data_IF_084392931364
#
_entry.id   IF_084392931364
#
_cell.length_a   1.000
_cell.length_b   1.000
_cell.length_c   1.000
_cell.angle_alpha   90.00
_cell.angle_beta   90.00
_cell.angle_gamma   90.00
#
_symmetry.space_group_name_H-M   'P 1'
#
loop_
_entity.id
_entity.type
_entity.pdbx_description
1 polymer ?
#
# COMPACT_ATOMS: atom_id res chain seq x y z
N UNK A 1 -4.75 14.83 22.49
CA UNK A 1 -3.02 15.28 22.61
C UNK A 1 -2.70 14.40 23.57
N UNK A 2 -2.89 13.82 24.27
CA UNK A 2 -1.94 12.09 24.36
C UNK A 2 -0.69 10.92 23.60
N UNK A 3 -1.96 11.30 22.41
CA UNK A 3 -2.00 10.40 21.35
C UNK A 3 -0.49 11.13 20.63
N UNK A 4 -0.03 11.96 20.33
CA UNK A 4 1.38 12.82 19.50
C UNK A 4 2.56 12.74 20.59
N UNK A 5 2.23 12.60 21.62
CA UNK A 5 3.58 12.77 22.82
C UNK A 5 4.35 11.08 22.52
N UNK A 6 3.74 10.09 21.97
CA UNK A 6 4.73 9.36 21.91
C UNK A 6 5.58 9.28 20.38
N UNK A 7 5.54 10.42 19.84
CA UNK A 7 6.17 11.04 18.58
C UNK A 7 6.95 11.97 19.15
N UNK A 8 7.46 12.88 20.44
CA UNK A 8 8.29 13.60 20.82
C UNK A 8 9.57 13.23 21.53
N UNK A 9 10.50 13.86 20.91
CA UNK A 9 12.29 13.21 21.10
C UNK A 9 12.64 12.60 19.90
N UNK A 10 12.12 12.50 18.63
CA UNK A 10 12.39 11.62 17.24
C UNK A 10 13.73 12.98 17.16
N UNK A 11 14.73 12.57 16.33
CA UNK A 11 15.40 13.52 15.00
C UNK A 11 14.63 14.37 14.60
N UNK A 12 15.23 15.60 14.27
CA UNK A 12 14.46 16.44 13.65
C UNK A 12 14.20 16.17 12.47
N UNK A 13 15.33 15.96 11.37
CA UNK A 13 15.19 15.00 10.29
C UNK A 13 14.22 14.25 9.99
N UNK A 14 13.84 13.26 10.83
CA UNK A 14 12.35 12.34 10.94
C UNK A 14 11.15 13.51 10.93
N UNK A 15 11.15 14.51 11.22
CA UNK A 15 10.23 15.02 11.11
C UNK A 15 9.79 15.69 9.72
N UNK A 16 11.43 16.14 9.18
CA UNK A 16 11.12 16.77 7.82
C UNK A 16 10.41 15.63 6.82
N UNK A 17 11.20 14.58 7.49
CA UNK A 17 10.73 13.15 6.20
C UNK A 17 9.16 13.40 6.54
N UNK A 18 8.85 12.90 7.25
CA UNK A 18 7.42 12.52 7.57
C UNK A 18 6.69 13.78 6.91
N UNK A 19 7.15 15.23 7.10
CA UNK A 19 6.30 16.36 6.40
C UNK A 19 6.18 15.97 4.96
N UNK A 20 7.09 15.74 4.48
CA UNK A 20 7.97 15.80 2.89
C UNK A 20 6.39 14.57 2.84
N UNK A 21 7.02 13.19 3.22
CA UNK A 21 5.62 12.28 3.04
C UNK A 21 4.46 12.69 2.56
N UNK A 22 3.91 13.83 3.70
CA UNK A 22 2.89 14.18 3.93
C UNK A 22 2.55 14.92 2.27
N UNK A 23 3.21 15.67 2.22
CA UNK A 23 3.26 16.81 1.14
C UNK A 23 2.81 15.81 -0.39
N UNK A 24 4.48 15.01 -0.43
CA UNK A 24 4.45 14.12 -1.76
C UNK A 24 3.29 13.22 -1.46
N UNK A 25 2.38 13.11 -0.90
CA UNK A 25 1.08 11.97 -0.80
C UNK A 25 -0.39 13.11 -0.82
N UNK A 26 0.21 14.02 -0.61
CA UNK A 26 -1.07 15.31 -0.79
C UNK A 26 -1.15 15.08 -2.44
N UNK A 27 0.01 15.18 -2.92
CA UNK A 27 -0.21 15.82 -4.37
C UNK A 27 -0.19 14.37 -5.19
N UNK A 28 -0.79 12.88 -4.41
CA UNK A 28 -1.31 12.13 -5.37
C UNK A 28 -2.42 11.44 -5.82
N UNK A 29 -2.51 12.50 -6.47
CA UNK A 29 -3.80 12.72 -7.11
C UNK A 29 -4.18 11.95 -8.35
N UNK A 30 -3.63 11.50 -8.96
CA UNK A 30 -3.44 10.94 -10.37
C UNK A 30 -4.08 9.08 -10.32
N UNK A 31 -2.90 8.52 -9.50
CA UNK A 31 -3.44 7.69 -9.15
C UNK A 31 -4.68 6.50 -8.53
N UNK A 32 -5.25 7.63 -7.45
CA UNK A 32 -6.49 7.40 -7.11
C UNK A 32 -7.72 7.31 -8.72
N UNK A 33 -7.12 8.05 -9.55
CA UNK A 33 -8.40 8.68 -10.59
C UNK A 33 -7.93 7.45 -11.53
N UNK A 34 -7.11 7.08 -11.79
CA UNK A 34 -6.00 6.43 -13.02
C UNK A 34 -7.03 5.60 -13.66
N UNK A 35 -7.72 4.61 -12.88
CA UNK A 35 -8.96 3.38 -13.98
C UNK A 35 -9.80 4.59 -14.75
N UNK A 36 -10.16 5.85 -13.77
CA UNK A 36 -11.49 6.43 -14.39
C UNK A 36 -11.20 7.30 -15.48
N UNK A 37 -9.86 7.59 -15.68
CA UNK A 37 -8.85 8.67 -16.98
C UNK A 37 -8.83 7.78 -18.27
N UNK A 38 -8.66 6.22 -17.48
CA UNK A 38 -8.47 5.18 -18.86
C UNK A 38 -9.66 4.98 -19.81
N UNK A 39 -10.52 5.07 -18.63
CA UNK A 39 -11.73 4.35 -19.09
C UNK A 39 -12.31 5.84 -19.73
N UNK A 40 -12.93 6.60 -19.26
CA UNK A 40 -13.83 7.77 -19.05
C UNK A 40 -13.20 8.94 -20.05
N UNK A 41 -11.72 8.70 -20.06
CA UNK A 41 -11.15 9.99 -20.23
C UNK A 41 -10.31 9.77 -22.01
N UNK A 42 -9.46 8.53 -22.22
CA UNK A 42 -8.67 7.39 -23.42
C UNK A 42 -10.24 7.10 -24.01
N UNK A 43 -11.51 6.04 -23.21
CA UNK A 43 -12.63 5.32 -23.82
C UNK A 43 -11.93 3.89 -23.93
N UNK A 44 -10.79 3.46 -22.80
CA UNK A 44 -10.19 2.36 -22.97
C UNK A 44 -11.31 1.12 -22.23
N UNK A 45 -11.46 -0.05 -22.82
CA UNK A 45 -12.25 -1.19 -22.07
C UNK A 45 -11.71 -1.39 -20.92
N UNK A 46 -12.22 -2.06 -19.78
CA UNK A 46 -12.02 -2.59 -18.48
C UNK A 46 -10.90 -3.47 -19.05
N UNK A 47 -10.70 -4.71 -19.86
CA UNK A 47 -9.56 -4.87 -20.29
C UNK A 47 -8.30 -4.04 -20.92
N UNK A 48 -8.79 -3.41 -21.66
CA UNK A 48 -7.11 -2.71 -22.17
C UNK A 48 -6.90 -1.93 -20.54
N UNK A 49 -7.39 -1.67 -19.92
CA UNK A 49 -7.02 -1.02 -19.01
C UNK A 49 -6.19 -1.86 -17.50
N UNK A 50 -6.48 -3.43 -17.85
CA UNK A 50 -6.36 -4.38 -16.76
C UNK A 50 -4.48 -4.64 -17.61
N UNK A 51 -4.57 -4.51 -19.36
CA UNK A 51 -3.30 -4.64 -19.65
C UNK A 51 -2.37 -3.48 -19.04
N UNK A 52 -2.76 -2.20 -19.05
CA UNK A 52 -2.26 -1.07 -18.63
C UNK A 52 -1.66 -1.29 -17.10
N UNK A 53 -2.31 -1.95 -16.06
CA UNK A 53 -1.69 -1.84 -15.22
C UNK A 53 -0.90 -3.63 -14.88
N UNK A 54 -0.73 -4.21 -15.61
CA UNK A 54 0.28 -5.42 -15.53
C UNK A 54 1.38 -4.54 -16.21
N UNK A 55 1.51 -3.67 -17.49
CA UNK A 55 2.51 -3.13 -18.02
C UNK A 55 2.97 -2.07 -16.90
N UNK A 56 2.22 -1.69 -16.71
CA UNK A 56 3.05 -0.56 -15.32
C UNK A 56 3.87 -1.14 -14.39
N UNK A 57 3.30 -2.61 -13.66
CA UNK A 57 3.42 -3.22 -12.98
C UNK A 57 5.07 -4.10 -13.15
N UNK A 58 4.67 -4.43 -14.36
CA UNK A 58 6.08 -4.94 -14.92
C UNK A 58 7.16 -3.65 -15.58
N UNK A 59 6.73 -3.00 -15.18
CA UNK A 59 8.00 -1.40 -15.32
C UNK A 59 8.69 -1.14 -13.89
N UNK A 60 7.36 -0.85 -13.09
CA UNK A 60 7.64 -0.22 -12.01
C UNK A 60 8.68 -1.40 -10.57
N UNK A 61 8.16 -2.37 -10.87
CA UNK A 61 8.52 -3.56 -9.94
C UNK A 61 10.22 -3.96 -10.07
N UNK A 62 10.43 -3.98 -11.10
CA UNK A 62 12.08 -4.22 -11.51
C UNK A 62 13.01 -2.82 -10.57
N UNK A 63 11.63 -1.24 -11.30
CA UNK A 63 12.91 -0.15 -10.87
C UNK A 63 12.64 0.00 -9.03
N UNK A 64 11.91 -0.45 -8.45
CA UNK A 64 11.74 -0.59 -6.91
C UNK A 64 13.15 -1.39 -6.52
N UNK A 65 13.36 -2.92 -7.36
CA UNK A 65 14.20 -3.73 -6.83
C UNK A 65 15.72 -2.89 -7.13
N UNK A 66 15.68 -1.86 -8.60
CA UNK A 66 17.33 -1.36 -9.07
C UNK A 66 16.84 -0.61 -7.74
N UNK A 67 15.97 0.62 -7.72
CA UNK A 67 16.01 1.41 -5.90
C UNK A 67 17.03 1.00 -4.86
N UNK A 68 16.59 -0.22 -4.38
CA UNK A 68 17.05 -0.69 -3.46
C UNK A 68 18.48 -0.73 -3.65
N UNK A 69 19.14 -1.04 -4.41
CA UNK A 69 20.40 -1.77 -5.11
C UNK A 69 21.47 0.06 -5.13
N UNK A 70 20.24 1.17 -5.24
CA UNK A 70 21.11 1.85 -5.69
C UNK A 70 21.52 2.71 -3.93
N UNK A 71 20.00 2.60 -3.82
CA UNK A 71 20.11 3.23 -1.95
C UNK A 71 21.10 2.33 -1.05
N UNK A 72 21.80 1.20 -1.35
CA UNK A 72 22.98 0.69 -0.65
C UNK A 72 24.07 1.17 -0.66
N UNK A 73 24.00 2.01 -2.22
CA UNK A 73 25.59 2.11 -3.27
C UNK A 73 25.76 3.66 -3.15
N UNK A 74 24.89 4.36 -3.23
CA UNK A 74 24.66 5.69 -3.26
C UNK A 74 24.35 6.66 -2.37
N UNK A 75 24.40 7.78 -2.26
CA UNK A 75 23.39 8.86 -1.35
C UNK A 75 22.54 8.85 -1.18
N UNK A 76 21.52 8.59 -0.54
CA UNK A 76 19.90 8.55 -0.33
C UNK A 76 19.08 9.36 -0.58
N UNK A 77 20.04 10.76 0.27
CA UNK A 77 19.19 12.44 -0.18
C UNK A 77 19.62 12.45 -1.70
N UNK A 78 20.59 12.51 -2.37
CA UNK A 78 21.03 12.74 -4.15
C UNK A 78 19.89 12.10 -4.49
N UNK A 79 19.89 10.37 -4.17
CA UNK A 79 19.09 9.54 -5.19
C UNK A 79 17.60 10.37 -5.11
N UNK A 80 17.02 10.52 -4.07
CA UNK A 80 15.91 11.37 -3.78
C UNK A 80 15.85 12.01 -4.53
N UNK A 81 16.65 13.17 -4.37
CA UNK A 81 16.88 14.68 -5.45
C UNK A 81 16.85 14.44 -6.63
N UNK A 82 17.49 13.68 -6.79
CA UNK A 82 17.65 13.29 -8.87
C UNK A 82 16.33 12.55 -9.11
N UNK A 83 15.86 11.43 -8.77
CA UNK A 83 14.33 10.75 -9.00
C UNK A 83 13.15 11.86 -9.03
N UNK A 84 13.29 12.25 -7.95
CA UNK A 84 12.38 13.56 -7.69
C UNK A 84 12.43 14.51 -8.92
N UNK A 85 13.31 15.34 -8.86
CA UNK A 85 13.71 15.90 -10.02
C UNK A 85 13.40 15.47 -11.46
N UNK A 86 13.52 14.35 -12.00
CA UNK A 86 12.86 13.66 -12.98
C UNK A 86 11.12 13.68 -13.30
N UNK A 87 10.81 13.13 -11.56
CA UNK A 87 9.61 12.89 -11.78
C UNK A 87 8.63 14.14 -11.85
N UNK A 88 9.33 15.10 -11.33
CA UNK A 88 8.71 16.71 -11.34
C UNK A 88 8.74 16.81 -12.85
N UNK A 89 9.67 17.19 -13.68
CA UNK A 89 9.50 17.41 -14.81
C UNK A 89 8.58 16.67 -15.59
N UNK A 90 8.36 14.82 -15.75
CA UNK A 90 7.26 14.35 -16.04
C UNK A 90 6.22 14.68 -15.46
N UNK A 91 5.68 14.95 -14.22
CA UNK A 91 4.23 15.75 -13.93
C UNK A 91 3.94 17.06 -14.50
N UNK A 92 4.97 17.79 -14.87
CA UNK A 92 4.76 19.10 -15.38
C UNK A 92 4.64 19.02 -16.91
N UNK A 93 5.01 18.18 -17.24
CA UNK A 93 5.09 17.80 -19.17
C UNK A 93 3.64 17.50 -18.75
N UNK A 94 3.45 16.64 -18.29
CA UNK A 94 2.02 16.20 -18.70
C UNK A 94 0.81 17.12 -18.53
N UNK A 95 1.08 18.16 -17.48
CA UNK A 95 -0.05 19.34 -16.80
C UNK A 95 0.15 19.90 -18.20
N UNK A 96 1.33 20.04 -18.63
CA UNK A 96 1.36 21.03 -20.59
C UNK A 96 1.00 20.55 -21.54
N UNK A 97 1.05 19.05 -21.24
CA UNK A 97 0.45 18.12 -22.84
C UNK A 97 -1.56 18.28 -23.09
N UNK A 98 -1.70 17.92 -24.43
CA UNK A 98 -3.05 17.79 -24.29
C UNK A 98 -3.02 16.35 -23.88
N UNK A 99 -4.50 16.04 -23.20
CA UNK A 99 -4.93 14.65 -22.47
C UNK A 99 -4.36 13.34 -23.63
N UNK A 100 -4.06 12.15 -23.63
CA UNK A 100 -3.80 10.79 -24.30
C UNK A 100 -2.76 9.77 -23.94
N UNK A 101 -2.42 9.10 -24.88
CA UNK A 101 -2.02 7.53 -24.39
C UNK A 101 -0.50 8.67 -23.86
N UNK A 102 0.13 9.39 -24.74
CA UNK A 102 1.62 9.98 -24.49
C UNK A 102 1.96 10.98 -22.92
N UNK A 103 0.50 11.29 -22.64
CA UNK A 103 0.22 11.56 -20.86
C UNK A 103 0.91 10.78 -20.26
N UNK A 104 -0.29 9.77 -20.58
CA UNK A 104 -0.07 8.40 -19.72
C UNK A 104 1.37 7.61 -19.44
N UNK A 105 1.92 7.85 -20.62
CA UNK A 105 3.39 7.20 -20.99
C UNK A 105 4.45 8.14 -20.22
N UNK A 106 4.01 9.30 -20.50
CA UNK A 106 5.56 10.04 -19.57
C UNK A 106 4.47 9.89 -18.11
N UNK A 107 3.81 9.64 -17.64
CA UNK A 107 3.25 9.96 -16.18
C UNK A 107 3.91 8.06 -15.74
N UNK A 108 3.47 7.24 -16.39
CA UNK A 108 4.20 5.92 -15.55
C UNK A 108 5.68 6.31 -16.19
N UNK A 109 6.25 6.30 -16.65
CA UNK A 109 8.04 6.92 -16.58
C UNK A 109 8.50 7.57 -15.54
N UNK A 110 7.66 9.07 -15.24
CA UNK A 110 8.02 9.65 -13.82
C UNK A 110 7.80 8.85 -12.50
N UNK A 111 6.49 7.61 -12.72
CA UNK A 111 6.47 6.91 -11.80
C UNK A 111 7.09 6.06 -11.23
N UNK A 112 8.00 5.38 -12.55
CA UNK A 112 8.91 4.66 -12.53
C UNK A 112 10.22 5.36 -11.33
N UNK A 113 10.23 6.63 -11.93
CA UNK A 113 11.56 7.25 -10.81
C UNK A 113 10.97 7.69 -9.13
N UNK A 114 10.03 7.58 -9.05
CA UNK A 114 9.12 7.69 -7.95
C UNK A 114 9.32 5.97 -7.39
N UNK A 115 9.16 5.37 -7.95
CA UNK A 115 9.49 3.66 -7.71
C UNK A 115 11.27 3.29 -7.27
N UNK A 116 12.22 3.87 -8.36
CA UNK A 116 13.30 3.97 -7.62
C UNK A 116 13.88 4.80 -6.48
N UNK A 117 13.11 5.97 -6.38
CA UNK A 117 13.27 6.67 -5.30
C UNK A 117 13.51 6.01 -3.77
N UNK A 118 11.70 5.41 -3.86
CA UNK A 118 11.04 4.56 -2.64
C UNK A 118 11.64 4.09 -1.27
N UNK A 119 12.85 3.20 -1.85
CA UNK A 119 13.51 2.13 -0.72
C UNK A 119 14.48 3.51 -0.41
N UNK A 120 15.39 4.15 -1.21
CA UNK A 120 16.19 5.45 -1.23
C UNK A 120 15.78 6.22 0.49
N UNK A 121 14.23 6.51 0.15
CA UNK A 121 13.32 7.42 1.39
C UNK A 121 13.41 6.17 2.52
N UNK A 122 12.92 5.06 2.68
CA UNK A 122 13.18 4.11 3.84
C UNK A 122 13.65 4.03 4.38
N UNK A 123 15.13 3.41 3.68
CA UNK A 123 16.54 3.53 3.78
C UNK A 123 17.36 4.83 5.22
N UNK A 124 16.78 5.90 4.44
CA UNK A 124 17.09 7.47 5.08
C UNK A 124 16.65 7.48 6.61
N UNK A 125 14.99 6.94 6.38
CA UNK A 125 14.47 7.11 7.71
C UNK A 125 15.00 5.86 8.69
N UNK A 126 14.95 4.74 7.89
CA UNK A 126 16.30 4.04 9.09
C UNK A 126 17.26 3.85 9.41
N UNK A 127 17.97 5.01 8.53
CA UNK A 127 19.73 5.60 9.15
C UNK A 127 19.29 6.57 9.88
N UNK A 128 18.31 7.58 9.94
CA UNK A 128 18.10 8.34 10.92
C UNK A 128 17.21 8.48 12.13
N UNK A 129 17.44 6.65 12.05
CA UNK A 129 16.52 6.27 13.29
C UNK A 129 17.38 5.35 14.33
N UNK A 130 17.31 5.26 15.90
CA UNK A 130 17.66 4.64 16.48
C UNK A 130 17.11 3.23 16.64
N UNK A 131 17.35 2.27 16.93
CA UNK A 131 16.55 0.93 16.82
C UNK A 131 15.00 1.16 18.36
N UNK A 132 15.24 1.43 18.94
CA UNK A 132 14.35 1.88 20.04
C UNK A 132 13.19 2.89 19.23
N UNK A 133 13.77 3.95 18.47
CA UNK A 133 12.77 4.94 17.74
C UNK A 133 12.34 4.81 16.88
N UNK A 134 12.64 3.63 16.15
CA UNK A 134 12.65 3.30 14.71
C UNK A 134 11.01 2.34 14.25
N UNK A 135 10.40 2.31 15.48
CA UNK A 135 9.04 1.89 15.41
C UNK A 135 8.24 3.07 15.48
N UNK A 136 8.25 3.98 16.12
CA UNK A 136 8.07 5.67 16.05
C UNK A 136 7.99 6.42 15.11
N UNK A 137 9.11 6.43 14.27
CA UNK A 137 9.93 6.93 13.33
C UNK A 137 8.96 6.39 11.90
N UNK A 138 8.98 5.07 11.75
CA UNK A 138 7.99 4.67 10.63
C UNK A 138 6.26 4.66 10.65
N UNK A 139 6.03 5.00 12.54
CA UNK A 139 4.65 4.80 12.31
C UNK A 139 4.14 6.61 12.29
N UNK A 140 5.48 7.84 12.42
CA UNK A 140 4.79 8.63 12.30
C UNK A 140 4.96 9.19 10.54
N UNK A 141 6.04 8.34 9.84
CA UNK A 141 5.40 8.37 8.63
C UNK A 141 4.78 7.64 7.81
N UNK A 142 4.13 6.44 8.00
CA UNK A 142 2.78 5.87 7.81
C UNK A 142 1.57 7.19 8.38
N UNK A 143 1.59 7.50 9.33
CA UNK A 143 0.14 8.69 9.73
C UNK A 143 0.62 9.85 8.95
N UNK A 144 1.78 10.57 8.50
CA UNK A 144 1.82 11.26 7.74
C UNK A 144 1.73 11.06 5.60
N UNK A 145 2.06 9.92 5.60
CA UNK A 145 1.75 9.47 4.10
C UNK A 145 -0.16 9.17 4.11
N UNK A 146 -0.44 8.88 5.10
CA UNK A 146 -2.36 8.71 5.42
C UNK A 146 -3.00 9.91 5.70
N UNK A 147 -2.77 10.89 6.31
CA UNK A 147 -2.88 12.48 6.28
C UNK A 147 -2.78 13.01 5.22
N UNK A 148 -1.47 12.83 4.20
CA UNK A 148 -1.44 13.37 2.84
C UNK A 148 -2.50 13.30 1.70
N UNK A 149 -3.24 11.62 1.88
CA UNK A 149 -4.21 11.13 1.06
C UNK A 149 -5.36 11.35 0.93
N UNK A 150 -5.55 11.91 2.44
CA UNK A 150 -7.10 12.22 2.92
C UNK A 150 -7.69 13.06 1.79
N UNK A 151 -7.12 14.53 1.34
CA UNK A 151 -7.22 15.17 0.41
C UNK A 151 -7.66 14.66 -0.74
N UNK A 152 -6.35 14.32 -1.08
CA UNK A 152 -5.75 13.61 -2.74
C UNK A 152 -6.74 13.31 -3.19
N UNK A 153 -7.33 12.18 -3.37
CA UNK A 153 -8.37 11.25 -3.97
C UNK A 153 -9.72 12.47 -4.39
N UNK A 154 -10.67 12.62 -3.08
CA UNK A 154 -11.36 13.85 -3.41
C UNK A 154 -11.19 15.13 -4.09
N UNK A 155 -9.63 15.93 -4.18
CA UNK A 155 -9.71 16.51 -5.13
C UNK A 155 -9.55 16.39 -6.46
N UNK A 156 -8.93 15.04 -6.90
CA UNK A 156 -8.74 14.49 -7.71
C UNK A 156 -10.08 14.80 -8.33
N UNK A 157 -10.55 14.09 -8.06
CA UNK A 157 -12.38 13.72 -8.10
C UNK A 157 -12.86 14.76 -8.61
N UNK A 158 -13.15 15.81 -7.91
CA UNK A 158 -13.53 16.92 -8.31
C UNK A 158 -12.91 17.94 -9.66
N UNK A 159 -11.46 17.65 -9.61
CA UNK A 159 -10.88 18.17 -10.72
C UNK A 159 -10.66 17.45 -12.10
N UNK A 160 -11.20 15.75 -11.67
CA UNK A 160 -11.53 14.99 -12.99
C UNK A 160 -11.73 15.65 -13.97
N UNK A 161 -13.30 16.10 -13.97
CA UNK A 161 -14.14 16.85 -15.40
C UNK A 161 -13.18 17.65 -16.07
N UNK A 162 -12.98 19.26 -15.88
CA UNK A 162 -12.74 20.05 -16.61
C UNK A 162 -11.46 20.64 -15.94
N UNK A 163 -10.50 19.79 -15.30
CA UNK A 163 -9.19 20.81 -14.77
C UNK A 163 -7.77 19.26 -14.67
N UNK A 164 -8.28 18.18 -14.99
CA UNK A 164 -7.35 17.28 -14.62
C UNK A 164 -5.76 17.26 -14.99
N UNK A 165 -5.49 18.57 -15.29
CA UNK A 165 -4.40 18.74 -16.25
C UNK A 165 -3.77 19.26 -14.68
N UNK A 166 -4.50 20.40 -13.63
CA UNK A 166 -4.25 20.82 -12.61
C UNK A 166 -3.68 19.83 -11.50
N UNK A 167 -4.15 18.29 -12.08
CA UNK A 167 -4.03 17.43 -10.89
C UNK A 167 -2.42 16.81 -10.89
N UNK A 168 -2.17 16.56 -12.45
CA UNK A 168 -0.82 16.42 -12.41
C UNK A 168 0.42 17.92 -12.32
N UNK A 169 -0.26 19.20 -12.23
CA UNK A 169 0.62 20.68 -12.05
C UNK A 169 0.72 20.35 -10.10
N UNK A 170 -0.64 19.73 -9.25
CA UNK A 170 -0.52 20.04 -8.17
C UNK A 170 0.32 18.54 -7.95
N UNK A 171 0.34 17.36 -8.26
CA UNK A 171 1.26 16.35 -7.94
C UNK A 171 2.85 16.56 -8.11
N UNK A 172 3.14 17.44 -9.17
CA UNK A 172 4.45 17.96 -9.70
C UNK A 172 5.05 19.08 -8.55
N UNK A 173 4.57 19.90 -8.22
CA UNK A 173 4.38 21.05 -7.47
C UNK A 173 4.47 20.41 -6.00
N UNK A 174 3.95 19.22 -5.25
CA UNK A 174 3.89 18.77 -4.12
C UNK A 174 5.33 18.15 -3.77
N UNK A 175 5.52 17.37 -5.14
CA UNK A 175 6.79 16.34 -5.24
C UNK A 175 8.09 17.28 -5.39
N UNK A 176 8.07 18.66 -5.73
CA UNK A 176 8.80 19.57 -5.17
C UNK A 176 9.43 20.67 -4.17
N UNK A 177 8.17 20.53 -3.39
CA UNK A 177 8.00 21.47 -2.12
C UNK A 177 8.41 20.17 -1.42
N UNK A 178 8.06 18.84 -1.43
CA UNK A 178 9.08 17.61 -0.69
C UNK A 178 10.48 17.46 -0.89
N UNK A 179 10.41 17.49 -2.08
CA UNK A 179 12.26 17.92 -2.62
C UNK A 179 13.09 18.29 -1.94
N UNK A 180 12.42 19.91 -2.32
CA UNK A 180 13.52 21.05 -1.52
C UNK A 180 13.14 21.08 -0.15
N UNK A 181 12.31 20.74 0.58
CA UNK A 181 12.21 20.35 2.27
C UNK A 181 13.10 19.82 2.24
N UNK A 182 13.66 18.41 1.86
CA UNK A 182 14.23 17.37 2.03
C UNK A 182 15.89 17.79 1.55
N UNK A 183 16.09 18.49 0.61
CA UNK A 183 17.42 19.18 0.12
C UNK A 183 18.09 20.30 0.43
N UNK A 184 17.08 20.90 1.40
CA UNK A 184 17.53 22.31 2.45
C UNK A 184 17.49 22.07 3.53
N UNK A 185 16.79 21.33 3.83
CA UNK A 185 16.56 21.19 6.02
C UNK A 185 17.32 19.97 6.14
N UNK A 186 17.49 18.71 5.67
CA UNK A 186 18.27 17.49 5.74
C UNK A 186 19.69 18.15 5.38
N UNK A 187 20.50 18.63 6.54
CA UNK A 187 22.21 18.93 6.27
C UNK A 187 22.92 17.36 6.55
N UNK A 188 22.07 17.14 8.13
CA UNK A 188 23.18 15.96 8.38
C UNK A 188 22.23 14.18 8.07
N UNK A 189 23.17 13.90 7.54
CA UNK A 189 22.71 12.40 7.12
C UNK A 189 23.36 11.21 7.88
N UNK A 190 24.13 11.81 8.71
CA UNK A 190 24.99 10.52 9.67
C UNK A 190 24.11 9.48 10.00
N UNK A 191 24.15 8.13 9.83
CA UNK A 191 23.67 7.35 11.00
C UNK A 191 23.95 6.89 11.90
N UNK A 192 22.96 7.02 12.70
CA UNK A 192 22.79 7.18 13.78
C UNK A 192 23.65 5.74 14.92
N UNK A 193 24.71 5.66 15.08
CA UNK A 193 25.25 4.44 15.74
C UNK A 193 24.11 3.98 16.67
N UNK A 194 24.00 3.00 16.13
CA UNK A 194 23.14 2.38 17.19
C UNK A 194 24.16 1.30 18.29
N UNK A 195 24.24 1.42 19.18
CA UNK A 195 25.05 0.45 20.00
C UNK A 195 23.99 -0.39 20.89
N UNK A 196 22.72 -0.35 20.39
CA UNK A 196 21.41 -1.51 20.59
C UNK A 196 22.48 -2.77 20.68
N UNK A 197 22.08 -3.78 22.13
CA UNK A 197 22.44 -4.95 22.44
C UNK A 197 22.07 -5.71 20.66
N UNK A 198 22.54 -6.08 19.84
CA UNK A 198 22.15 -7.00 18.73
C UNK A 198 21.08 -8.54 19.48
N UNK A 199 19.58 -7.81 19.42
CA UNK A 199 18.61 -8.99 19.80
C UNK A 199 19.32 -10.23 19.61
N UNK A 200 19.44 -11.20 20.60
CA UNK A 200 20.34 -12.02 21.06
C UNK A 200 19.48 -13.33 20.46
N UNK A 201 18.08 -12.95 20.14
CA UNK A 201 17.64 -14.21 18.81
C UNK A 201 17.85 -14.32 17.58
N UNK A 202 19.32 -13.70 17.18
CA UNK A 202 19.14 -13.76 15.86
C UNK A 202 20.04 -14.63 15.47
N UNK A 203 19.61 -15.90 15.38
CA UNK A 203 19.74 -17.21 14.81
C UNK A 203 20.57 -17.10 13.39
N UNK A 204 21.65 -16.86 13.07
CA UNK A 204 22.62 -16.37 11.73
C UNK A 204 22.16 -18.14 11.35
N UNK A 205 21.45 -18.55 10.81
CA UNK A 205 21.23 -19.96 9.78
C UNK A 205 21.79 -19.41 8.39
N UNK A 206 23.58 -19.30 8.50
CA UNK A 206 24.46 -19.29 7.20
C UNK A 206 23.70 -19.74 6.71
N UNK A 207 23.61 -18.99 5.15
CA UNK A 207 23.97 -19.56 3.95
C UNK A 207 22.57 -20.52 3.11
N UNK A 208 21.22 -20.63 3.67
CA UNK A 208 20.05 -21.30 3.39
C UNK A 208 19.48 -20.08 2.44
N UNK A 209 19.53 -20.75 1.25
CA UNK A 209 18.71 -19.97 -0.24
C UNK A 209 17.24 -19.62 0.32
N UNK A 210 16.67 -19.12 -0.12
CA UNK A 210 15.00 -18.64 -0.14
C UNK A 210 14.06 -19.55 0.18
N UNK A 211 14.27 -20.01 -0.98
CA UNK A 211 13.49 -21.38 -1.38
C UNK A 211 13.53 -22.56 -0.29
N UNK A 212 14.88 -22.71 -0.25
CA UNK A 212 15.30 -24.14 0.79
C UNK A 212 14.37 -23.42 2.28
N UNK A 213 14.38 -22.13 2.44
CA UNK A 213 13.50 -22.27 4.08
C UNK A 213 11.98 -22.01 3.62
N UNK A 214 11.53 -21.48 2.23
CA UNK A 214 10.11 -21.94 2.57
C UNK A 214 9.61 -23.14 1.90
N UNK A 215 10.73 -24.29 1.54
CA UNK A 215 10.40 -25.62 1.36
C UNK A 215 10.31 -26.21 2.91
N UNK A 216 11.50 -25.23 3.85
CA UNK A 216 11.46 -25.98 5.32
C UNK A 216 9.99 -25.86 5.74
N UNK A 217 9.61 -24.76 5.56
CA UNK A 217 8.57 -23.68 6.43
C UNK A 217 6.99 -23.87 5.37
N UNK A 218 6.55 -25.12 5.24
CA UNK A 218 5.01 -25.36 4.52
C UNK A 218 3.83 -23.86 5.23
N UNK A 219 4.26 -23.78 6.30
CA UNK A 219 3.02 -22.74 6.77
C UNK A 219 3.45 -21.47 6.16
N UNK A 220 4.74 -20.92 5.75
CA UNK A 220 5.40 -20.07 4.93
C UNK A 220 4.97 -19.53 3.70
N UNK A 221 4.46 -20.74 2.57
CA UNK A 221 3.69 -20.94 1.50
C UNK A 221 2.79 -20.70 1.82
N UNK A 222 1.81 -21.31 2.80
CA UNK A 222 0.61 -21.10 3.12
C UNK A 222 0.11 -19.69 3.57
N UNK A 223 0.82 -19.30 3.97
CA UNK A 223 0.69 -17.64 4.27
C UNK A 223 0.69 -16.70 3.57
N UNK A 224 1.89 -17.34 2.25
CA UNK A 224 2.61 -16.19 0.85
C UNK A 224 1.17 -16.62 0.18
N UNK A 225 0.24 -17.30 0.01
CA UNK A 225 -0.88 -17.91 -0.86
C UNK A 225 -1.78 -17.07 -0.58
N UNK A 226 -2.09 -16.61 0.95
CA UNK A 226 -3.31 -15.75 2.11
C UNK A 226 -3.06 -14.58 1.67
N UNK A 227 -1.81 -13.94 1.13
CA UNK A 227 -1.47 -13.14 1.19
C UNK A 227 -1.18 -12.67 -0.55
N UNK A 228 -0.99 -12.90 -1.15
CA UNK A 228 -1.29 -13.19 -2.72
C UNK A 228 -2.74 -13.20 -3.07
N UNK A 229 -3.52 -13.91 -2.56
CA UNK A 229 -5.52 -13.78 -2.82
C UNK A 229 -6.03 -12.49 -2.05
N UNK A 230 -5.55 -11.98 -1.03
CA UNK A 230 -5.77 -10.76 -0.18
C UNK A 230 -5.00 -9.65 -1.50
N UNK A 231 -4.37 -9.27 -2.13
CA UNK A 231 -3.83 -8.57 -2.30
C UNK A 231 -4.54 -8.72 -4.13
N UNK A 232 -4.63 -9.42 -4.50
CA UNK A 232 -5.44 -9.72 -5.67
C UNK A 232 -7.04 -9.20 -5.57
N UNK A 233 -7.81 -9.34 -4.65
CA UNK A 233 -8.43 -8.45 -4.00
C UNK A 233 -9.22 -7.59 -3.82
N UNK A 234 -7.97 -7.14 -3.33
CA UNK A 234 -7.59 -5.44 -2.66
C UNK A 234 -7.41 -5.12 -4.24
N UNK A 235 -7.07 -4.91 -4.76
CA UNK A 235 -6.41 -4.18 -5.94
C UNK A 235 -8.14 -3.72 -6.76
N UNK A 236 -9.27 -4.66 -6.56
CA UNK A 236 -9.96 -4.45 -7.26
C UNK A 236 -10.77 -3.25 -6.70
N UNK A 237 -10.69 -2.90 -5.34
CA UNK A 237 -11.06 -1.45 -4.93
C UNK A 237 -10.24 -0.58 -5.95
N UNK A 238 -9.41 -0.39 -6.50
CA UNK A 238 -8.83 0.88 -6.99
C UNK A 238 -9.29 0.86 -8.97
N UNK A 239 -9.87 -0.61 -9.31
CA UNK A 239 -9.95 -0.99 -10.98
C UNK A 239 -11.41 -1.33 -11.02
N UNK A 240 -11.66 -2.20 -9.75
CA UNK A 240 -12.99 -2.35 -10.64
C UNK A 240 -14.60 -1.68 -10.22
N UNK A 241 -14.24 -1.01 -8.60
CA UNK A 241 -15.14 -0.50 -8.07
C UNK A 241 -15.40 0.98 -8.63
N UNK A 242 -14.50 1.80 -9.29
CA UNK A 242 -14.68 3.23 -9.46
C UNK A 242 -15.16 3.10 -11.18
N UNK A 243 -15.07 1.69 -11.99
CA UNK A 243 -15.62 1.61 -13.22
C UNK A 243 -17.33 1.69 -12.85
N UNK A 244 -18.12 0.82 -11.87
CA UNK A 244 -19.40 0.71 -11.70
C UNK A 244 -19.56 2.08 -11.38
N UNK A 245 -18.76 2.74 -10.15
CA UNK A 245 -19.46 4.42 -9.69
C UNK A 245 -19.67 4.97 -11.16
N UNK A 246 -18.42 4.89 -11.93
CA UNK A 246 -18.64 5.83 -13.23
C UNK A 246 -20.03 5.52 -14.16
N UNK A 247 -20.10 4.27 -14.45
CA UNK A 247 -21.18 3.48 -15.33
C UNK A 247 -22.76 3.77 -14.42
N UNK A 248 -22.34 3.70 -13.15
CA UNK A 248 -23.65 4.20 -12.13
C UNK A 248 -24.22 5.39 -12.41
N UNK A 249 -22.93 6.62 -12.54
CA UNK A 249 -23.39 7.91 -11.87
C UNK A 249 -22.44 8.78 -12.96
N UNK A 250 -22.02 8.04 -13.68
CA UNK A 250 -20.92 8.95 -14.86
C UNK A 250 -20.07 10.12 -14.34
N UNK A 251 -19.95 11.11 -15.02
CA UNK A 251 -19.22 12.47 -14.73
C UNK A 251 -18.80 12.45 -13.22
N UNK A 252 -20.35 11.95 -12.18
CA UNK A 252 -20.00 11.89 -10.54
C UNK A 252 -19.02 11.15 -10.18
N UNK A 253 -19.26 9.50 -11.02
CA UNK A 253 -18.33 8.66 -10.41
C UNK A 253 -17.24 9.01 -9.88
N UNK A 254 -16.31 10.22 -10.50
CA UNK A 254 -15.25 10.27 -10.19
C UNK A 254 -14.98 11.32 -8.79
N UNK A 255 -16.02 11.69 -8.49
CA UNK A 255 -16.28 12.68 -7.37
C UNK A 255 -16.19 11.94 -5.89
N UNK A 256 -17.40 10.74 -6.15
CA UNK A 256 -18.11 10.01 -5.57
C UNK A 256 -16.54 9.09 -5.16
N UNK A 257 -16.13 8.29 -5.63
CA UNK A 257 -15.03 7.23 -5.65
C UNK A 257 -13.55 8.03 -4.95
N UNK A 258 -13.64 9.75 -5.62
CA UNK A 258 -12.36 10.27 -4.83
C UNK A 258 -12.84 10.92 -3.37
N UNK A 259 -14.26 10.94 -2.89
CA UNK A 259 -14.82 11.43 -1.69
C UNK A 259 -14.44 9.47 -0.78
N UNK A 260 -15.02 9.10 -1.16
CA UNK A 260 -15.54 7.73 -0.55
C UNK A 260 -13.65 6.79 0.12
N UNK A 261 -12.82 7.39 -1.05
CA UNK A 261 -11.11 7.16 -0.79
C UNK A 261 -10.56 7.68 -0.34
N UNK A 262 -11.11 8.92 -0.01
CA UNK A 262 -10.58 9.92 1.17
C UNK A 262 -11.14 9.73 2.86
N UNK A 263 -12.62 9.48 2.62
CA UNK A 263 -13.30 8.22 4.06
C UNK A 263 -12.28 7.25 4.41
N UNK A 264 -11.60 6.48 3.33
CA UNK A 264 -10.75 5.19 4.17
C UNK A 264 -9.46 5.57 4.71
N UNK A 265 -9.00 6.64 3.90
CA UNK A 265 -7.88 7.60 4.62
C UNK A 265 -7.96 7.46 5.80
N UNK A 266 -9.37 8.59 6.14
CA UNK A 266 -9.96 9.26 7.41
C UNK A 266 -10.16 8.07 8.45
N UNK A 267 -10.71 6.85 8.13
CA UNK A 267 -10.82 5.58 8.78
C UNK A 267 -9.63 5.52 9.46
N UNK A 268 -8.67 4.90 8.71
CA UNK A 268 -7.23 4.33 9.18
C UNK A 268 -6.36 4.96 9.83
N UNK A 269 -6.47 6.40 9.58
CA UNK A 269 -6.04 7.55 10.92
C UNK A 269 -6.83 7.22 12.16
N UNK A 270 -8.37 7.20 11.94
CA UNK A 270 -8.47 7.87 13.77
C UNK A 270 -9.14 6.01 14.04
N UNK A 271 -9.10 5.15 13.15
CA UNK A 271 -9.68 3.89 14.03
C UNK A 271 -8.43 3.11 14.16
N UNK A 272 -6.96 3.16 13.41
CA UNK A 272 -6.32 2.01 13.73
C UNK A 272 -5.63 1.88 15.04
N UNK A 273 -5.39 3.17 15.64
CA UNK A 273 -5.21 3.18 17.30
C UNK A 273 -6.09 2.29 18.38
N UNK A 274 -7.61 2.24 17.93
CA UNK A 274 -8.85 1.92 18.53
C UNK A 274 -8.92 0.76 18.40
N UNK A 275 -8.42 -0.01 17.07
CA UNK A 275 -8.34 -1.39 16.61
C UNK A 275 -7.09 -1.77 17.54
N UNK A 276 -6.20 -1.34 17.22
CA UNK A 276 -5.32 -1.56 17.46
C UNK A 276 -5.23 -1.65 19.43
N UNK A 277 -5.92 -0.92 20.19
CA UNK A 277 -6.04 -1.41 21.77
C UNK A 277 -6.94 -2.17 21.89
N UNK A 278 -8.22 -2.00 21.57
CA UNK A 278 -9.79 -3.24 21.65
C UNK A 278 -8.99 -4.35 21.37
N UNK A 279 -8.20 -4.92 20.11
CA UNK A 279 -7.77 -6.27 19.89
C UNK A 279 -6.52 -6.71 20.11
N UNK A 280 -5.34 -5.83 20.85
CA UNK A 280 -4.52 -6.06 20.94
C UNK A 280 -4.13 -7.44 21.81
N UNK A 281 -5.02 -8.27 22.30
CA UNK A 281 -5.04 -9.34 22.78
C UNK A 281 -5.37 -10.04 21.64
N UNK A 282 -6.32 -10.09 20.60
CA UNK A 282 -6.64 -11.14 19.29
C UNK A 282 -5.30 -11.40 18.51
N UNK A 283 -4.79 -12.69 18.50
CA UNK A 283 -4.21 -13.45 17.84
C UNK A 283 -4.09 -13.09 16.36
N UNK A 284 -2.73 -12.96 15.92
CA UNK A 284 -2.60 -11.98 14.30
C UNK A 284 -3.28 -13.57 13.06
N UNK A 285 -3.57 -14.19 13.22
CA UNK A 285 -4.30 -15.54 12.25
C UNK A 285 -6.02 -15.16 12.38
N UNK A 286 -6.40 -14.53 14.14
CA UNK A 286 -7.53 -14.13 14.09
C UNK A 286 -7.94 -13.06 13.48
N UNK A 287 -6.89 -11.72 13.31
CA UNK A 287 -7.43 -10.35 13.22
C UNK A 287 -7.10 -10.71 11.18
N UNK A 288 -6.31 -11.72 10.87
CA UNK A 288 -6.37 -12.16 9.39
C UNK A 288 -7.90 -12.57 8.89
N UNK A 289 -8.23 -13.03 9.27
CA UNK A 289 -9.49 -13.84 9.22
C UNK A 289 -10.22 -12.97 9.19
N UNK A 290 -10.35 -11.92 10.08
CA UNK A 290 -11.63 -10.97 10.90
C UNK A 290 -11.44 -10.14 9.83
N UNK A 291 -10.05 -9.64 9.40
CA UNK A 291 -9.78 -8.48 8.00
C UNK A 291 -10.58 -9.10 6.30
N UNK A 292 -10.24 -10.36 6.27
CA UNK A 292 -10.90 -11.10 5.04
C UNK A 292 -12.24 -11.25 5.45
N UNK A 293 -13.02 -11.34 6.20
CA UNK A 293 -14.35 -11.34 6.20
C UNK A 293 -15.18 -9.99 6.43
N UNK A 294 -14.42 -8.93 7.01
CA UNK A 294 -14.61 -7.43 6.96
C UNK A 294 -14.44 -7.04 5.56
N UNK A 295 -13.40 -7.44 4.79
CA UNK A 295 -12.88 -7.14 3.32
C UNK A 295 -14.41 -7.75 2.43
N UNK A 296 -14.85 -8.93 2.50
CA UNK A 296 -15.45 -9.47 1.92
C UNK A 296 -17.03 -9.05 2.28
N UNK A 297 -17.47 -8.78 3.39
CA UNK A 297 -18.79 -7.84 3.90
C UNK A 297 -18.82 -6.51 3.45
N UNK A 298 -17.20 -5.53 2.94
CA UNK A 298 -17.62 -4.36 2.06
C UNK A 298 -17.80 -4.59 1.05
N UNK A 299 -17.43 -5.80 0.24
CA UNK A 299 -17.87 -5.71 -1.02
C UNK A 299 -18.87 -6.11 -1.64
N UNK A 300 -19.47 -7.70 -0.64
CA UNK A 300 -20.43 -7.38 -0.77
C UNK A 300 -21.88 -6.23 -0.95
N UNK A 301 -21.59 -5.69 0.44
CA UNK A 301 -22.58 -4.53 1.16
C UNK A 301 -22.49 -3.09 -0.55
N UNK A 302 -21.21 -3.47 -0.70
CA UNK A 302 -20.87 -2.40 -2.58
C UNK A 302 -21.66 -3.02 -2.88
N UNK A 303 -22.06 -3.90 -3.81
CA UNK A 303 -22.53 -4.55 -4.62
C UNK A 303 -23.82 -4.48 -4.69
N UNK A 304 -24.70 -4.99 -3.31
CA UNK A 304 -25.55 -4.85 -3.08
C UNK A 304 -26.19 -3.50 -2.90
N UNK A 305 -25.84 -2.74 -2.74
CA UNK A 305 -26.25 -1.22 -2.31
C UNK A 305 -25.73 -0.61 -3.76
N UNK A 306 -25.75 -0.90 -5.24
CA UNK A 306 -24.72 -0.10 -5.99
C UNK A 306 -26.12 0.82 -6.62
N UNK A 307 -25.30 1.81 -7.10
CA UNK A 307 -26.61 2.95 -7.19
C UNK A 307 -27.02 3.78 -6.09
N UNK A 308 -26.74 3.21 -4.82
CA UNK A 308 -27.24 4.05 -3.28
C UNK A 308 -25.70 4.59 -2.87
N UNK A 309 -26.03 5.64 -3.14
CA UNK A 309 -24.40 6.41 -2.69
C UNK A 309 -24.01 6.53 -1.31
N UNK A 310 -25.08 6.88 -0.45
CA UNK A 310 -24.97 6.30 1.33
C UNK A 310 -24.20 4.75 1.46
N UNK A 311 -24.52 3.91 0.26
CA UNK A 311 -24.05 2.99 0.68
C UNK A 311 -22.62 2.27 0.37
N UNK A 312 -21.67 2.94 -0.54
CA UNK A 312 -20.70 2.91 -0.73
C UNK A 312 -19.87 3.91 0.60
N UNK A 313 -20.49 4.91 0.83
CA UNK A 313 -19.60 5.57 2.16
C UNK A 313 -19.64 4.26 3.57
N UNK A 314 -20.66 3.92 3.64
CA UNK A 314 -21.00 2.82 4.65
C UNK A 314 -20.05 1.04 3.70
N UNK A 315 -20.08 0.48 3.09
CA UNK A 315 -19.49 -0.38 2.39
C UNK A 315 -17.68 -0.04 2.51
N UNK A 316 -17.03 0.96 2.10
CA UNK A 316 -15.86 1.93 2.41
C UNK A 316 -15.51 1.58 4.13
N UNK A 317 -16.50 2.20 5.03
CA UNK A 317 -16.28 1.87 6.39
C UNK A 317 -15.82 0.28 6.80
N UNK A 318 -16.90 -0.57 6.46
CA UNK A 318 -16.60 -1.88 6.74
C UNK A 318 -15.48 -2.65 5.94
N UNK A 319 -15.15 -2.14 4.78
CA UNK A 319 -14.15 -2.53 4.31
C UNK A 319 -12.55 -1.76 4.65
N UNK A 320 -12.19 -0.68 5.36
CA UNK A 320 -11.36 -0.11 5.37
C UNK A 320 -10.98 -0.62 7.27
N UNK A 321 -12.25 -1.12 7.62
CA UNK A 321 -12.00 -1.36 9.03
C UNK A 321 -11.58 -3.39 9.03
N UNK A 322 -11.50 -4.24 7.73
CA UNK A 322 -10.50 -5.45 7.07
C UNK A 322 -9.83 -5.15 6.72
N UNK A 323 -9.13 -3.93 6.27
CA UNK A 323 -7.62 -3.45 5.75
C UNK A 323 -6.88 -3.38 7.27
N UNK A 324 -7.25 -2.68 7.76
CA UNK A 324 -6.56 -2.13 9.13
C UNK A 324 -6.44 -3.44 10.28
N UNK A 325 -7.41 -4.64 9.99
CA UNK A 325 -6.91 -6.16 10.60
C UNK A 325 -5.54 -6.56 9.85
N UNK A 326 -5.82 -6.71 8.61
CA UNK A 326 -5.51 -6.86 7.12
C UNK A 326 -3.41 -6.90 8.16
N UNK A 327 -3.39 -5.10 7.85
CA UNK A 327 -1.70 -4.23 8.43
C UNK A 327 -1.36 -4.42 9.61
N UNK A 328 -2.19 -4.98 10.43
CA UNK A 328 -2.11 -4.89 11.96
C UNK A 328 -1.55 -6.58 12.13
N UNK A 329 -1.94 -7.37 11.16
CA UNK A 329 -1.39 -8.38 11.61
C UNK A 329 -0.38 -9.36 10.55
N UNK A 330 0.11 -8.79 9.72
CA UNK A 330 1.11 -9.32 8.52
C UNK A 330 2.63 -9.07 9.34
N UNK A 331 3.07 -8.05 9.64
CA UNK A 331 3.84 -7.36 9.87
C UNK A 331 4.28 -8.35 11.41
N UNK A 332 3.57 -8.53 12.40
CA UNK A 332 3.95 -9.18 13.25
C UNK A 332 3.89 -11.03 13.37
N UNK A 333 3.31 -11.48 12.20
CA UNK A 333 2.99 -12.48 11.59
C UNK A 333 4.40 -13.18 11.34
N UNK A 334 4.61 -12.32 10.05
CA UNK A 334 5.99 -12.57 9.73
C UNK A 334 7.31 -12.30 10.16
N UNK A 335 7.15 -11.35 11.64
CA UNK A 335 8.31 -11.32 12.61
C UNK A 335 8.58 -12.40 13.31
N UNK A 336 7.50 -13.06 13.25
CA UNK A 336 7.86 -14.16 15.06
C UNK A 336 7.87 -15.53 14.08
N UNK A 337 7.71 -15.91 13.40
CA UNK A 337 8.07 -17.05 12.32
C UNK A 337 9.44 -17.22 11.38
N UNK A 338 9.72 -15.44 10.92
CA UNK A 338 11.02 -15.81 9.91
C UNK A 338 11.96 -15.03 10.68
N UNK A 339 13.42 -15.63 10.88
CA UNK A 339 14.82 -15.52 11.42
C UNK A 339 14.78 -14.17 10.48
N UNK A 340 15.24 -13.10 11.49
CA UNK A 340 15.51 -12.18 11.32
C UNK A 340 16.54 -11.84 9.89
N UNK A 341 17.40 -12.27 9.47
CA UNK A 341 18.59 -12.87 8.31
C UNK A 341 17.65 -12.79 7.20
N UNK A 342 16.77 -13.21 7.27
CA UNK A 342 16.06 -13.87 6.44
C UNK A 342 14.45 -13.06 5.73
N UNK A 343 14.10 -12.10 6.45
CA UNK A 343 12.85 -11.83 6.40
C UNK A 343 12.60 -10.55 5.25
N UNK A 344 14.52 -10.03 4.84
CA UNK A 344 14.21 -8.71 3.22
C UNK A 344 14.07 -9.72 2.42
N UNK A 345 14.71 -10.95 2.05
CA UNK A 345 14.45 -11.99 1.00
C UNK A 345 12.99 -12.48 0.82
N UNK A 346 12.64 -12.67 2.04
CA UNK A 346 11.29 -13.22 1.75
C UNK A 346 10.07 -12.09 1.84
N UNK A 347 10.24 -11.19 2.59
CA UNK A 347 9.65 -9.70 2.02
C UNK A 347 9.85 -9.37 0.17
N UNK A 348 10.71 -9.28 -0.72
CA UNK A 348 10.98 -8.98 -1.56
C UNK A 348 10.64 -10.29 -2.50
N UNK A 349 10.25 -11.48 -1.99
CA UNK A 349 9.60 -12.95 -2.85
C UNK A 349 8.14 -12.41 -2.59
N UNK A 350 7.59 -11.93 -1.53
CA UNK A 350 6.28 -12.08 -1.11
C UNK A 350 5.77 -10.59 -2.09
N UNK A 351 6.37 -9.40 -2.15
CA UNK A 351 6.29 -8.18 -3.04
C UNK A 351 6.18 -8.88 -4.43
N UNK A 352 6.73 -9.82 -4.93
CA UNK A 352 7.06 -10.23 -6.16
C UNK A 352 5.74 -10.93 -6.50
N UNK A 353 5.80 -11.99 -5.84
CA UNK A 353 4.37 -12.53 -5.90
C UNK A 353 2.89 -11.95 -5.66
N UNK A 354 3.06 -10.69 -4.43
CA UNK A 354 1.84 -10.14 -4.59
C UNK A 354 1.48 -9.53 -6.10
N UNK A 355 2.59 -8.94 -6.47
CA UNK A 355 2.32 -8.23 -7.87
C UNK A 355 2.12 -8.68 -9.13
N UNK A 356 2.40 -10.26 -8.97
CA UNK A 356 2.32 -11.03 -9.98
C UNK A 356 0.76 -11.65 -9.85
N UNK A 357 -0.09 -12.01 -8.97
CA UNK A 357 -1.13 -12.28 -8.87
C UNK A 357 -2.46 -11.32 -8.76
N UNK A 358 -1.91 -10.48 -8.32
CA UNK A 358 -2.77 -8.98 -8.29
C UNK A 358 -2.85 -8.36 -10.02
N UNK A 359 -1.53 -8.76 -10.93
CA UNK A 359 -1.86 -8.41 -12.09
C UNK A 359 -2.79 -9.34 -13.14
N UNK A 360 -2.88 -10.51 -12.29
CA UNK A 360 -3.04 -11.86 -13.05
C UNK A 360 -5.21 -11.62 -12.62
N UNK A 361 -5.07 -11.06 -11.63
CA UNK A 361 -6.40 -11.01 -11.37
C UNK A 361 -7.18 -9.90 -12.07
N UNK A 362 -6.47 -8.53 -12.26
CA UNK A 362 -6.48 -7.56 -12.98
C UNK A 362 -6.94 -7.85 -14.49
N UNK A 363 -6.13 -9.03 -14.64
CA UNK A 363 -6.42 -9.32 -15.97
C UNK A 363 -7.66 -10.18 -16.02
N UNK A 364 -8.19 -10.98 -15.42
CA UNK A 364 -9.30 -11.69 -15.07
C UNK A 364 -10.31 -11.20 -15.20
N UNK A 365 -10.86 -9.77 -13.87
CA UNK A 365 -11.35 -9.65 -13.86
C UNK A 365 -11.93 -8.45 -15.02
N UNK A 366 -10.80 -7.53 -15.87
CA UNK A 366 -10.90 -6.86 -16.51
C UNK A 366 -11.49 -7.56 -17.68
N UNK A 367 -11.02 -8.61 -18.50
CA UNK A 367 -11.67 -9.48 -18.92
C UNK A 367 -13.05 -10.12 -19.08
N UNK A 368 -12.92 -10.17 -17.77
CA UNK A 368 -14.69 -10.76 -17.28
C UNK A 368 -15.68 -9.72 -17.50
N UNK A 369 -15.46 -8.38 -16.71
CA UNK A 369 -16.20 -7.27 -16.80
C UNK A 369 -16.37 -7.00 -18.42
N UNK A 370 -16.09 -7.05 -19.40
CA UNK A 370 -16.24 -6.61 -20.53
C UNK A 370 -16.91 -7.86 -21.00
N UNK A 371 -16.66 -9.59 -20.74
CA UNK A 371 -17.78 -10.03 -21.50
C UNK A 371 -18.81 -10.45 -20.52
N UNK A 372 -19.23 -10.48 -19.37
CA UNK A 372 -20.06 -10.68 -18.47
C UNK A 372 -20.44 -9.89 -17.18
N UNK A 373 -19.87 -8.38 -17.81
CA UNK A 373 -20.33 -7.21 -16.90
C UNK A 373 -20.00 -7.40 -15.24
N UNK A 374 -19.97 -6.19 -14.59
CA UNK A 374 -20.27 -5.99 -13.40
C UNK A 374 -20.35 -7.44 -12.00
N UNK A 375 -21.90 -8.15 -12.40
CA UNK A 375 -22.15 -9.39 -11.58
C UNK A 375 -21.56 -10.30 -11.47
N UNK A 376 -20.68 -10.73 -12.41
CA UNK A 376 -20.09 -11.97 -13.02
C UNK A 376 -18.58 -11.78 -11.99
N UNK A 377 -17.66 -10.40 -12.38
CA UNK A 377 -17.20 -9.93 -11.81
C UNK A 377 -16.63 -9.91 -10.21
N UNK A 378 -17.77 -8.82 -9.19
CA UNK A 378 -17.86 -9.00 -8.22
C UNK A 378 -17.87 -10.40 -7.83
N UNK A 379 -19.32 -11.30 -8.38
CA UNK A 379 -18.37 -13.16 -8.14
C UNK A 379 -17.04 -13.36 -7.87
N UNK A 380 -16.92 -13.14 -8.87
CA UNK A 380 -15.20 -13.36 -8.67
C UNK A 380 -14.54 -12.83 -7.58
N UNK A 381 -14.59 -11.55 -7.52
CA UNK A 381 -13.82 -10.77 -6.27
C UNK A 381 -14.23 -11.82 -4.57
N UNK A 382 -15.69 -11.29 -5.13
CA UNK A 382 -15.72 -12.12 -3.52
C UNK A 382 -15.51 -13.79 -3.59
N UNK A 383 -15.65 -14.40 -4.18
CA UNK A 383 -15.52 -16.21 -4.19
C UNK A 383 -13.29 -16.17 -3.33
N UNK A 384 -12.98 -15.43 -4.79
CA UNK A 384 -11.25 -15.28 -3.91
C UNK A 384 -11.07 -14.58 -2.70
N UNK A 385 -11.86 -13.69 -2.67
CA UNK A 385 -11.77 -13.40 -0.88
C UNK A 385 -12.18 -14.09 0.19
N UNK A 386 -13.23 -14.70 -0.09
CA UNK A 386 -14.05 -15.98 0.71
C UNK A 386 -12.71 -17.60 0.59
N UNK A 387 -12.46 -17.75 -0.40
CA UNK A 387 -11.10 -18.58 -0.51
C UNK A 387 -9.83 -18.36 0.37
N UNK A 388 -9.64 -16.95 0.44
CA UNK A 388 -8.46 -16.15 1.24
C UNK A 388 -9.05 -16.21 2.54
N UNK A 389 -9.80 -16.20 2.87
CA UNK A 389 -10.66 -16.33 4.33
C UNK A 389 -10.98 -17.46 4.50
N UNK A 390 -11.24 -18.49 4.09
CA UNK A 390 -10.59 -20.37 4.41
C UNK A 390 -9.46 -20.42 4.06
N UNK A 391 -8.31 -20.21 3.64
CA UNK A 391 -7.01 -20.55 4.00
C UNK A 391 -6.14 -19.86 5.18
N UNK A 392 -7.29 -18.84 5.30
CA UNK A 392 -6.47 -18.39 6.50
C UNK A 392 -6.77 -19.16 8.07
N UNK A 393 -8.39 -19.56 7.71
CA UNK A 393 -8.73 -20.90 8.73
C UNK A 393 -7.86 -22.41 8.96
N UNK A 394 -7.01 -22.70 7.95
CA UNK A 394 -6.38 -23.54 7.80
C UNK A 394 -5.02 -23.09 8.28
N UNK A 395 -4.31 -22.03 7.76
CA UNK A 395 -3.28 -21.28 8.56
C UNK A 395 -3.29 -21.47 9.53
N UNK A 396 -4.55 -21.44 10.79
CA UNK A 396 -4.63 -21.06 11.89
C UNK A 396 -4.71 -21.79 12.41
N UNK A 397 -5.03 -22.84 12.32
CA UNK A 397 -5.25 -24.36 12.80
C UNK A 397 -4.34 -25.62 12.64
N UNK A 398 -2.95 -25.01 11.20
CA UNK A 398 -1.99 -25.79 11.48
C UNK A 398 -0.63 -24.66 11.98
N UNK A 399 -0.67 -23.79 12.03
CA UNK A 399 -0.06 -22.50 12.82
C UNK A 399 -0.04 -23.01 14.25
N UNK A 400 -1.10 -23.43 15.01
CA UNK A 400 -1.56 -23.64 16.36
C UNK A 400 -1.21 -24.98 16.45
N UNK A 401 -0.58 -25.92 15.74
CA UNK A 401 -0.37 -27.04 15.94
C UNK A 401 1.77 -26.76 15.98
N UNK A 402 2.11 -25.79 15.01
CA UNK A 402 3.43 -26.10 14.43
C UNK A 402 3.82 -24.95 15.73
N UNK A 403 3.35 -24.01 16.37
CA UNK A 403 3.93 -22.90 16.92
C UNK A 403 2.78 -22.92 18.73
N UNK A 404 2.94 -23.98 19.02
CA UNK A 404 1.81 -24.31 20.37
C UNK A 404 2.19 -22.77 21.59
N UNK A 405 3.25 -22.47 21.90
CA UNK A 405 3.43 -21.34 22.56
C UNK A 405 3.33 -20.31 22.10
N UNK A 406 3.31 -19.73 21.21
CA UNK A 406 2.61 -18.54 20.44
C UNK A 406 1.22 -18.58 21.09
N UNK A 407 0.08 -19.61 20.79
CA UNK A 407 -1.25 -19.88 21.41
C UNK A 407 -1.43 -19.48 23.02
N UNK A 408 -0.19 -20.20 23.97
CA UNK A 408 -0.43 -20.10 25.13
C UNK A 408 -0.92 -18.72 25.34
N UNK A 409 -1.77 -18.69 27.19
CA UNK A 409 -1.89 -17.12 28.01
C UNK A 409 -0.42 -15.81 28.02
N UNK A 410 -0.44 -15.18 28.20
CA UNK A 410 0.92 -14.41 28.37
C UNK A 410 0.85 -14.94 30.08
N UNK A 411 0.63 -15.19 30.98
CA UNK A 411 0.81 -15.23 32.33
C UNK A 411 1.99 -16.79 32.46
N UNK A 412 1.83 -17.35 31.30
CA UNK A 412 3.42 -18.33 31.48
C UNK A 412 4.43 -18.19 30.26
N UNK A 413 4.80 -17.20 29.79
CA UNK A 413 5.55 -16.85 29.24
C UNK A 413 6.79 -16.60 29.73
N UNK A 414 7.52 -17.20 30.04
CA UNK A 414 9.31 -15.94 30.64
C UNK A 414 9.51 -14.79 30.63
N UNK A 415 9.81 -13.92 31.74
CA UNK A 415 10.28 -12.95 31.16
C UNK A 415 11.22 -12.83 30.11
#
# INVERSE_FOLDING_TARGET
MKLFNQYRGLRREIYILAFGRTVTNLGSMIWPVMTLLLSQKLGLSPAEISYFFVASSVLMLPANLIGGKLADRFNKKRMIVICDSVSILGFLICAAMPLGIGTVLVFVFAGMFQSIEYPSYDALFADLSTTKDRERAFSLEYLGANLGLVLSPTIAGLLFKDYLWLSFLISGVSIALSTILIGVLIRDITPVEDNGEEAVYQEKKNGAGVFTILKQNPLLLLYLLCGTLLSAAYGQYGFIMPLDMAAVHGDQGAVIFGTVSSLNCITVVLFTPVITRLFAKMRDTGKMFAGRMLGFLGYAVFLLLLGFIPGYYLAMLIFTWGEIFNVLSEGPYVSTRIPASHRGRINGLMTVAYTVVAGAMDLATGHLYDRAGSAWTWALILTVTLVSAGLVLVLRVLDRKAYPKLYQPSAQQPK
#
